data_IF_808639439666
#
_entry.id   IF_808639439666
#
_cell.length_a   1.000
_cell.length_b   1.000
_cell.length_c   1.000
_cell.angle_alpha   90.00
_cell.angle_beta   90.00
_cell.angle_gamma   90.00
#
_symmetry.space_group_name_H-M   'P 1'
#
loop_
_entity.id
_entity.type
_entity.pdbx_description
1 polymer ?
#
# COMPACT_ATOMS: atom_id res chain seq x y z
N UNK A 1 11.62 -29.58 2.97
CA UNK A 1 11.30 -27.99 2.82
C UNK A 1 12.25 -27.63 3.13
N UNK A 2 13.16 -26.75 2.11
CA UNK A 2 14.57 -26.59 2.04
C UNK A 2 15.06 -25.62 3.48
N UNK A 3 15.91 -25.97 4.29
CA UNK A 3 16.65 -24.87 5.11
C UNK A 3 16.78 -23.77 5.01
N UNK A 4 17.46 -23.45 3.47
CA UNK A 4 17.66 -21.89 2.80
C UNK A 4 16.56 -21.18 2.77
N UNK A 5 15.44 -22.10 2.41
CA UNK A 5 14.21 -21.17 2.13
C UNK A 5 13.97 -20.57 3.42
N UNK A 6 14.18 -21.07 4.18
CA UNK A 6 13.29 -20.60 5.60
C UNK A 6 14.47 -19.62 6.31
N UNK A 7 15.75 -19.44 6.35
CA UNK A 7 16.73 -19.04 6.56
C UNK A 7 16.78 -17.28 5.92
N UNK A 8 16.36 -17.31 4.43
CA UNK A 8 16.43 -16.88 3.66
C UNK A 8 15.23 -15.68 3.93
N UNK A 9 14.25 -16.18 4.21
CA UNK A 9 12.42 -15.92 4.72
C UNK A 9 12.80 -14.82 6.10
N UNK A 10 13.72 -15.17 6.94
CA UNK A 10 14.12 -14.69 8.17
C UNK A 10 14.78 -13.65 8.14
N UNK A 11 15.96 -13.21 6.70
CA UNK A 11 16.76 -12.58 6.84
C UNK A 11 15.76 -11.50 5.74
N UNK A 12 15.11 -11.60 4.95
CA UNK A 12 14.30 -10.55 4.13
C UNK A 12 13.19 -10.07 5.13
N UNK A 13 12.76 -10.61 5.71
CA UNK A 13 11.73 -10.13 6.85
C UNK A 13 12.45 -9.14 8.19
N UNK A 14 13.75 -9.77 8.52
CA UNK A 14 14.39 -8.92 9.21
C UNK A 14 15.57 -7.85 8.48
N UNK A 15 15.12 -7.32 7.32
CA UNK A 15 16.23 -6.11 6.03
C UNK A 15 14.45 -5.17 5.67
N UNK A 16 13.43 -5.68 6.24
CA UNK A 16 12.75 -5.30 5.41
C UNK A 16 12.38 -3.64 5.66
N UNK A 17 12.79 -3.30 6.66
CA UNK A 17 13.19 -1.41 7.05
C UNK A 17 13.77 -0.39 5.50
N UNK A 18 14.97 -1.34 5.46
CA UNK A 18 16.20 -1.52 4.44
C UNK A 18 15.79 -0.94 3.21
N UNK A 19 15.21 -2.36 2.81
CA UNK A 19 14.34 -2.78 1.31
C UNK A 19 13.15 -1.63 1.18
N UNK A 20 12.92 -1.16 2.55
CA UNK A 20 11.90 0.12 1.99
C UNK A 20 12.31 1.59 1.42
N UNK A 21 13.44 1.65 2.17
CA UNK A 21 14.33 3.20 2.47
C UNK A 21 14.40 2.80 1.02
N UNK A 22 15.27 1.79 0.65
CA UNK A 22 15.65 2.17 -0.60
C UNK A 22 15.13 2.16 -1.85
N UNK A 23 14.08 1.47 -1.47
CA UNK A 23 12.29 1.32 -2.48
C UNK A 23 11.99 2.78 -2.65
N UNK A 24 12.17 3.40 -1.71
CA UNK A 24 11.70 5.36 -1.68
C UNK A 24 12.41 5.85 -2.15
N UNK A 25 13.75 5.89 -2.35
CA UNK A 25 15.09 6.16 -2.70
C UNK A 25 14.89 6.45 -4.12
N UNK A 26 14.61 5.20 -4.72
CA UNK A 26 14.83 4.67 -6.25
C UNK A 26 13.47 4.85 -6.66
N UNK A 27 12.39 5.25 -5.57
CA UNK A 27 11.32 5.82 -6.90
C UNK A 27 10.95 7.24 -6.46
N UNK A 28 11.68 8.23 -5.68
CA UNK A 28 12.12 9.51 -5.95
C UNK A 28 13.83 9.80 -5.76
N UNK A 29 14.57 9.42 -7.23
CA UNK A 29 15.87 10.10 -7.04
C UNK A 29 15.87 11.06 -7.55
N UNK A 30 14.94 12.57 -7.76
CA UNK A 30 15.04 13.53 -8.39
C UNK A 30 15.26 14.48 -7.10
N UNK A 31 15.79 13.86 -6.02
CA UNK A 31 15.75 14.42 -4.75
C UNK A 31 16.26 16.48 -4.82
N UNK A 32 17.31 17.35 -5.50
CA UNK A 32 17.09 18.22 -5.91
C UNK A 32 16.27 19.12 -6.32
N UNK A 33 15.61 18.08 -6.86
CA UNK A 33 13.91 18.93 -7.60
C UNK A 33 13.13 19.61 -6.42
N UNK A 34 13.45 18.91 -5.51
CA UNK A 34 12.55 19.41 -3.90
C UNK A 34 12.77 20.79 -3.62
N UNK A 35 14.12 20.96 -3.51
CA UNK A 35 14.73 22.16 -2.94
C UNK A 35 14.20 23.37 -4.52
N UNK A 36 14.01 22.81 -5.70
CA UNK A 36 13.90 23.85 -6.62
C UNK A 36 12.64 23.62 -6.96
N UNK A 37 12.01 23.75 -6.58
CA UNK A 37 10.43 23.53 -6.09
C UNK A 37 9.84 23.27 -8.24
N UNK A 38 10.70 22.39 -8.67
CA UNK A 38 10.07 22.11 -10.00
C UNK A 38 9.72 20.49 -10.22
N UNK A 39 8.87 19.73 -10.92
CA UNK A 39 8.35 18.69 -11.03
C UNK A 39 8.95 18.30 -12.68
N UNK A 40 9.71 16.95 -11.79
CA UNK A 40 10.77 16.18 -13.08
C UNK A 40 9.61 15.78 -14.23
N UNK A 41 9.54 15.93 -15.29
CA UNK A 41 8.97 15.63 -16.39
C UNK A 41 9.45 14.86 -17.40
N UNK A 42 10.86 13.80 -16.88
CA UNK A 42 11.25 12.79 -18.07
C UNK A 42 10.11 11.52 -18.44
N UNK A 43 10.99 11.09 -19.50
CA UNK A 43 10.30 9.97 -20.49
C UNK A 43 9.69 8.83 -18.49
N UNK A 44 10.56 8.86 -18.08
CA UNK A 44 10.76 8.11 -17.24
C UNK A 44 9.29 7.76 -16.41
N UNK A 45 8.75 9.13 -16.36
CA UNK A 45 7.67 9.70 -15.23
C UNK A 45 6.02 8.91 -15.86
N UNK A 46 6.47 8.32 -17.52
CA UNK A 46 4.90 7.65 -17.78
C UNK A 46 5.40 6.33 -17.43
N UNK A 47 5.93 5.90 -17.04
CA UNK A 47 5.67 4.27 -15.85
C UNK A 47 5.51 4.66 -14.69
N UNK A 48 4.68 3.23 -14.67
CA UNK A 48 4.17 3.68 -13.18
C UNK A 48 5.02 2.88 -12.18
N UNK A 49 5.02 3.21 -10.85
CA UNK A 49 5.84 2.90 -9.91
C UNK A 49 4.45 1.68 -9.11
N UNK A 50 4.88 0.53 -8.39
CA UNK A 50 4.63 -0.36 -7.93
C UNK A 50 3.41 0.12 -6.58
N UNK A 51 4.02 1.15 -5.46
CA UNK A 51 3.46 1.84 -4.68
C UNK A 51 2.86 3.12 -4.82
N UNK A 52 2.30 3.60 -3.67
CA UNK A 52 1.80 4.94 -4.01
C UNK A 52 3.03 5.96 -4.22
N UNK A 53 2.94 6.65 -5.00
CA UNK A 53 3.82 7.76 -5.31
C UNK A 53 2.93 8.87 -6.28
N UNK A 54 3.05 9.95 -5.01
CA UNK A 54 2.35 11.35 -5.91
C UNK A 54 3.43 11.88 -7.48
N UNK A 55 2.55 11.87 -8.58
CA UNK A 55 2.65 12.51 -9.89
C UNK A 55 3.15 13.57 -9.87
N UNK A 56 2.71 14.68 -8.67
CA UNK A 56 3.19 15.96 -8.92
C UNK A 56 4.32 15.56 -7.68
N UNK A 57 4.83 15.36 -7.18
CA UNK A 57 5.95 14.79 -6.17
C UNK A 57 7.48 15.27 -7.33
N UNK A 58 8.20 16.68 -7.04
CA UNK A 58 9.05 16.92 -7.79
C UNK A 58 10.58 15.93 -7.79
N UNK A 59 10.61 14.92 -7.01
CA UNK A 59 11.55 14.47 -6.66
C UNK A 59 11.01 12.90 -7.23
N UNK A 60 9.74 12.57 -7.57
CA UNK A 60 8.74 11.51 -8.53
C UNK A 60 9.78 10.69 -9.65
N UNK A 61 10.26 9.67 -9.72
CA UNK A 61 10.75 9.06 -11.09
C UNK A 61 9.45 8.71 -11.86
N UNK A 62 8.51 8.06 -10.85
CA UNK A 62 7.56 7.54 -12.09
C UNK A 62 6.09 7.88 -11.35
N UNK A 63 4.91 7.54 -12.16
CA UNK A 63 3.81 7.97 -11.55
C UNK A 63 3.04 7.20 -11.05
N UNK A 64 2.13 7.38 -10.20
CA UNK A 64 1.27 6.69 -9.17
C UNK A 64 0.16 5.77 -9.75
N UNK A 65 0.02 4.68 -9.24
CA UNK A 65 -0.41 3.59 -10.30
C UNK A 65 -2.33 4.28 -10.09
N UNK A 66 -2.30 4.63 -8.83
CA UNK A 66 -3.89 5.11 -8.64
C UNK A 66 -4.63 5.96 -9.38
N UNK A 67 -3.46 7.26 -9.58
CA UNK A 67 -3.45 8.87 -10.56
C UNK A 67 -3.72 7.93 -11.91
N UNK A 68 -2.65 7.33 -12.62
CA UNK A 68 -2.30 6.77 -13.96
C UNK A 68 -4.09 5.83 -14.19
N UNK A 69 -4.69 5.33 -13.04
CA UNK A 69 -5.87 4.47 -13.18
C UNK A 69 -6.95 5.26 -13.36
N UNK A 70 -7.42 6.17 -12.39
CA UNK A 70 -7.98 7.59 -12.65
C UNK A 70 -7.96 8.21 -14.02
N UNK A 71 -6.75 8.64 -14.21
CA UNK A 71 -6.88 9.56 -15.67
C UNK A 71 -7.60 8.17 -17.02
N UNK A 72 -7.28 7.22 -16.65
CA UNK A 72 -7.38 6.38 -17.84
C UNK A 72 -8.75 5.92 -18.16
N UNK A 73 -9.24 6.27 -16.67
CA UNK A 73 -11.00 5.47 -16.31
C UNK A 73 -11.96 7.07 -17.14
N UNK A 74 -11.41 8.10 -16.11
CA UNK A 74 -11.51 9.47 -16.85
C UNK A 74 -12.00 10.31 -18.20
N UNK A 75 -10.64 9.08 -18.99
CA UNK A 75 -10.76 9.52 -20.25
C UNK A 75 -11.37 8.33 -21.07
N UNK A 76 -11.87 7.51 -20.73
CA UNK A 76 -12.73 6.35 -20.87
C UNK A 76 -13.60 6.40 -23.03
N UNK A 77 -14.03 7.53 -21.96
CA UNK A 77 -14.59 8.10 -23.55
C UNK A 77 -14.29 8.47 -24.40
N UNK A 78 -12.91 8.49 -24.55
CA UNK A 78 -12.34 8.44 -26.10
C UNK A 78 -11.21 7.76 -26.09
N UNK A 79 -10.18 6.91 -25.02
CA UNK A 79 -10.03 6.07 -25.49
C UNK A 79 -9.64 5.23 -24.02
N UNK A 80 -9.89 4.07 -24.16
CA UNK A 80 -9.50 2.86 -22.96
C UNK A 80 -7.70 2.79 -23.28
N UNK A 81 -6.90 3.11 -22.10
CA UNK A 81 -5.53 2.18 -22.00
C UNK A 81 -5.14 1.52 -21.22
N UNK A 82 -5.18 -0.14 -21.66
CA UNK A 82 -5.14 -1.16 -20.96
C UNK A 82 -3.87 -1.51 -20.04
N UNK A 83 -2.92 -0.53 -20.21
CA UNK A 83 -1.63 -0.78 -19.57
C UNK A 83 -1.81 -1.01 -18.45
N UNK A 84 -2.17 0.36 -17.86
CA UNK A 84 -2.91 0.51 -16.03
C UNK A 84 -3.68 -1.03 -15.47
N UNK A 85 -3.96 -1.34 -16.27
CA UNK A 85 -4.94 -2.59 -15.94
C UNK A 85 -3.98 -3.68 -16.00
N UNK A 86 -3.56 -4.18 -17.10
CA UNK A 86 -2.32 -5.08 -17.14
C UNK A 86 -1.03 -4.88 -16.18
N UNK A 87 -0.63 -3.94 -15.69
CA UNK A 87 0.00 -3.46 -14.60
C UNK A 87 -0.36 -4.18 -13.50
N UNK A 88 -1.41 -3.55 -13.04
CA UNK A 88 -2.42 -4.13 -11.97
C UNK A 88 -2.13 -5.87 -11.84
N UNK A 89 -2.61 -6.08 -12.61
CA UNK A 89 -3.23 -7.87 -12.76
C UNK A 89 -1.84 -8.30 -12.74
N UNK A 90 -0.32 -8.20 -13.07
CA UNK A 90 0.86 -8.71 -13.23
C UNK A 90 1.32 -8.09 -11.85
N UNK A 91 1.41 -7.16 -11.47
CA UNK A 91 2.24 -7.03 -10.23
C UNK A 91 0.89 -8.01 -8.88
N UNK A 92 -0.06 -7.85 -8.96
CA UNK A 92 -1.10 -8.36 -8.17
C UNK A 92 -1.04 -9.87 -7.98
N UNK A 93 -0.55 -10.48 -9.44
CA UNK A 93 -0.63 -11.87 -9.85
C UNK A 93 0.86 -12.48 -9.13
N UNK A 94 1.79 -11.58 -9.56
CA UNK A 94 3.23 -12.25 -8.88
C UNK A 94 3.10 -11.75 -7.36
N UNK A 95 3.42 -10.48 -6.96
CA UNK A 95 3.66 -10.28 -5.95
C UNK A 95 2.31 -9.36 -4.76
N UNK A 96 0.84 -9.96 -4.92
CA UNK A 96 0.18 -9.44 -4.17
C UNK A 96 0.10 -7.99 -3.50
N UNK A 97 -0.30 -8.07 -2.16
CA UNK A 97 0.26 -7.17 -1.28
C UNK A 97 1.29 -6.96 -0.55
N UNK A 98 2.47 -7.84 -1.46
CA UNK A 98 3.89 -7.58 -0.91
C UNK A 98 4.12 -6.27 -1.13
N UNK A 99 3.78 -5.87 -2.27
CA UNK A 99 4.24 -4.26 -2.43
C UNK A 99 3.92 -3.38 -1.90
N UNK A 100 2.80 -3.37 -1.03
CA UNK A 100 2.62 -2.69 0.21
C UNK A 100 3.01 -3.21 1.45
N UNK A 101 4.13 -4.06 1.82
CA UNK A 101 4.66 -4.29 2.45
C UNK A 101 5.99 -3.71 2.32
N UNK A 102 6.72 -3.51 1.12
CA UNK A 102 8.08 -3.45 0.99
C UNK A 102 8.20 -2.44 0.14
N UNK A 103 7.72 -2.34 -0.44
CA UNK A 103 8.22 -1.42 -1.73
C UNK A 103 6.81 0.08 -1.76
N UNK A 104 5.96 0.20 -0.73
CA UNK A 104 5.33 1.16 -0.97
C UNK A 104 5.76 2.57 0.06
N UNK A 105 6.25 3.60 -0.17
CA UNK A 105 7.10 4.22 0.46
C UNK A 105 5.77 5.28 1.75
N UNK A 106 4.61 5.17 1.07
CA UNK A 106 4.04 5.98 2.17
C UNK A 106 3.42 4.65 3.15
N UNK A 107 3.36 3.30 2.84
CA UNK A 107 3.57 2.14 3.92
C UNK A 107 4.52 2.70 5.13
N UNK A 108 5.59 2.90 4.55
CA UNK A 108 7.22 3.11 4.89
C UNK A 108 6.69 4.32 6.22
N UNK A 109 6.37 5.53 5.26
CA UNK A 109 6.07 6.54 6.13
C UNK A 109 5.09 6.58 7.55
N UNK A 110 4.36 5.23 7.36
CA UNK A 110 3.51 4.88 8.17
C UNK A 110 4.30 4.36 9.30
N UNK A 111 4.89 3.35 8.99
CA UNK A 111 5.46 1.98 9.82
C UNK A 111 6.78 3.24 10.77
N UNK A 112 7.74 4.51 9.72
CA UNK A 112 8.12 5.19 10.74
C UNK A 112 7.50 5.93 11.93
N UNK A 113 5.75 6.66 11.44
CA UNK A 113 5.24 7.03 12.62
C UNK A 113 4.79 6.34 13.96
N UNK A 114 4.46 4.92 13.34
CA UNK A 114 4.16 4.03 14.08
C UNK A 114 5.38 3.56 15.08
N UNK A 115 6.38 4.09 15.10
CA UNK A 115 7.60 3.78 15.88
C UNK A 115 7.65 4.73 16.78
N UNK A 116 6.93 5.98 16.57
CA UNK A 116 7.24 6.96 18.24
C UNK A 116 6.56 6.77 18.99
N UNK A 117 6.97 6.71 20.71
CA UNK A 117 6.44 6.36 21.64
C UNK A 117 4.71 7.07 21.49
N UNK A 118 4.04 5.71 21.87
CA UNK A 118 2.82 6.75 22.62
C UNK A 118 1.82 5.09 22.88
N UNK A 119 0.47 5.25 23.59
CA UNK A 119 -0.35 4.41 23.36
C UNK A 119 -0.34 3.55 21.96
N UNK A 120 -0.43 2.31 21.93
CA UNK A 120 -0.74 1.58 20.16
C UNK A 120 -1.98 0.63 20.83
N UNK A 121 -3.13 0.79 20.28
CA UNK A 121 -4.46 0.54 19.83
C UNK A 121 -4.40 -0.67 18.73
N UNK A 122 -4.95 -2.02 18.79
CA UNK A 122 -5.56 -2.87 17.71
C UNK A 122 -6.72 -2.36 16.94
N UNK A 123 -6.56 -2.75 15.78
CA UNK A 123 -7.77 -2.32 15.03
C UNK A 123 -8.57 -3.34 14.92
N UNK A 124 -7.96 -4.94 15.87
CA UNK A 124 -9.38 -6.20 15.62
C UNK A 124 -11.01 -5.60 15.90
N UNK A 125 -11.21 -4.86 16.64
CA UNK A 125 -12.67 -4.54 16.59
C UNK A 125 -12.88 -3.44 15.41
N UNK A 126 -12.37 -3.09 14.33
CA UNK A 126 -12.31 -2.07 13.43
C UNK A 126 -12.56 -2.88 12.65
N UNK A 127 -13.24 -4.45 12.14
CA UNK A 127 -13.00 -4.95 11.00
C UNK A 127 -13.82 -4.31 10.14
N UNK A 128 -14.83 -4.16 10.28
CA UNK A 128 -16.02 -3.13 9.13
C UNK A 128 -15.32 -2.09 8.34
N UNK A 129 -14.35 -1.51 9.25
CA UNK A 129 -13.72 -0.50 8.47
C UNK A 129 -12.96 -0.77 7.33
N UNK A 130 -12.51 -1.93 7.20
CA UNK A 130 -11.57 -2.43 5.95
C UNK A 130 -12.18 -2.85 4.89
N UNK A 131 -13.61 -2.30 4.70
CA UNK A 131 -14.15 -2.16 3.88
C UNK A 131 -15.04 -0.99 3.11
N UNK A 132 -14.22 0.01 4.36
CA UNK A 132 -14.31 1.13 3.62
C UNK A 132 -13.22 1.57 2.22
N UNK A 133 -12.22 1.14 2.20
CA UNK A 133 -11.33 1.22 0.68
C UNK A 133 -11.96 0.69 -0.23
N UNK A 134 -12.74 -0.84 -0.15
CA UNK A 134 -13.32 -1.07 -1.68
C UNK A 134 -14.42 0.04 -2.09
N UNK A 135 -15.08 0.55 -0.94
CA UNK A 135 -16.27 1.29 -1.36
C UNK A 135 -15.61 2.66 -1.73
N UNK A 136 -14.53 3.24 -1.38
CA UNK A 136 -13.53 4.19 -1.98
C UNK A 136 -13.20 3.74 -3.44
N UNK A 137 -12.14 2.78 -3.56
CA UNK A 137 -11.92 2.39 -4.46
C UNK A 137 -13.90 2.61 -5.69
N UNK A 138 -14.73 1.84 -5.46
CA UNK A 138 -15.73 1.82 -6.48
C UNK A 138 -16.20 3.03 -6.64
N UNK A 139 -16.37 4.14 -5.72
CA UNK A 139 -17.18 5.51 -5.77
C UNK A 139 -16.07 6.35 -6.03
N UNK A 140 -14.82 6.52 -5.48
CA UNK A 140 -14.39 8.20 -5.87
C UNK A 140 -12.86 7.38 -6.98
N UNK A 141 -13.19 6.51 -6.85
CA UNK A 141 -11.72 6.14 -8.51
C UNK A 141 -12.40 5.52 -9.54
N UNK A 142 -13.56 4.68 -9.34
CA UNK A 142 -13.94 4.18 -11.07
C UNK A 142 -15.45 5.24 -10.85
N UNK A 143 -16.50 5.16 -10.33
CA UNK A 143 -17.43 5.85 -10.20
C UNK A 143 -17.54 7.40 -10.74
N UNK A 144 -16.96 8.05 -9.63
CA UNK A 144 -16.80 9.36 -9.82
C UNK A 144 -16.16 10.11 -11.10
N UNK A 145 -15.15 9.52 -11.61
CA UNK A 145 -14.61 9.87 -12.58
C UNK A 145 -14.96 9.57 -13.89
N UNK A 146 -15.96 8.51 -14.08
CA UNK A 146 -16.66 8.04 -15.15
C UNK A 146 -17.93 8.88 -15.36
N UNK A 147 -18.49 9.43 -14.24
CA UNK A 147 -19.68 10.12 -14.41
C UNK A 147 -19.54 11.53 -14.70
N UNK A 148 -18.53 11.93 -13.54
CA UNK A 148 -18.51 13.28 -13.25
C UNK A 148 -17.72 13.82 -14.85
N UNK A 149 -17.68 14.49 -15.31
CA UNK A 149 -16.76 15.42 -16.43
C UNK A 149 -16.54 16.74 -16.22
N UNK A 150 -15.07 16.96 -16.78
CA UNK A 150 -15.22 18.43 -16.41
C UNK A 150 -15.42 19.55 -17.91
N UNK A 151 -15.50 20.46 -18.48
CA UNK A 151 -15.84 20.97 -19.39
C UNK A 151 -15.27 20.68 -20.87
N UNK A 152 -14.26 20.30 -20.41
CA UNK A 152 -13.53 19.27 -21.27
C UNK A 152 -13.87 17.75 -21.60
N UNK A 153 -15.12 17.24 -21.14
CA UNK A 153 -15.24 15.79 -21.24
C UNK A 153 -14.21 14.40 -20.32
N UNK A 154 -13.37 15.46 -20.29
CA UNK A 154 -12.42 14.53 -18.51
C UNK A 154 -13.22 14.58 -17.83
N UNK A 155 -12.69 13.11 -17.25
CA UNK A 155 -13.43 12.96 -15.54
C UNK A 155 -12.02 13.32 -14.82
N UNK A 156 -12.24 13.88 -13.52
CA UNK A 156 -11.90 14.47 -12.66
C UNK A 156 -10.93 13.18 -11.76
N UNK A 157 -9.93 13.56 -10.87
CA UNK A 157 -9.17 12.04 -10.49
C UNK A 157 -9.49 12.56 -9.07
N UNK A 158 -11.09 12.10 -8.44
CA UNK A 158 -11.55 12.19 -7.32
C UNK A 158 -10.86 12.33 -5.80
N UNK A 159 -10.32 11.06 -6.03
CA UNK A 159 -9.49 10.08 -4.57
C UNK A 159 -8.07 11.26 -4.79
N UNK A 160 -7.77 11.19 -5.78
CA UNK A 160 -6.25 12.11 -5.97
C UNK A 160 -6.56 13.46 -5.05
N UNK A 161 -7.73 14.15 -5.60
CA UNK A 161 -7.81 15.89 -5.28
C UNK A 161 -8.88 15.51 -4.38
N UNK A 162 -9.56 14.96 -3.50
CA UNK A 162 -9.66 14.98 -2.37
C UNK A 162 -9.84 14.50 -1.06
N UNK A 163 -9.24 12.92 -1.41
CA UNK A 163 -9.16 11.95 -0.09
C UNK A 163 -7.24 12.17 -0.20
N UNK A 164 -6.53 11.70 -0.92
CA UNK A 164 -5.33 11.30 -0.71
C UNK A 164 -4.36 12.11 -0.45
N UNK A 165 -3.46 11.74 0.98
CA UNK A 165 -2.64 12.42 1.74
C UNK A 165 -1.35 12.82 1.01
N UNK A 166 -1.07 11.65 0.54
CA UNK A 166 0.39 11.81 -0.33
C UNK A 166 0.61 12.69 -1.20
N UNK A 167 -0.40 13.40 -2.00
CA UNK A 167 -0.67 14.46 -2.56
C UNK A 167 0.10 16.12 -1.88
N UNK A 168 -0.44 16.12 -0.69
CA UNK A 168 -0.18 16.78 -0.03
C UNK A 168 1.27 16.67 0.69
N UNK A 169 1.77 15.33 0.68
CA UNK A 169 3.11 15.32 1.69
C UNK A 169 4.30 14.99 0.83
N UNK A 170 3.93 14.92 -0.37
CA UNK A 170 5.56 14.67 -1.47
C UNK A 170 5.16 15.73 -2.89
N UNK A 171 3.89 16.53 -3.20
CA UNK A 171 3.68 17.46 -4.24
C UNK A 171 3.37 18.55 -3.19
N UNK A 172 1.95 19.17 -2.43
CA UNK A 172 1.91 20.31 -2.48
C UNK A 172 3.11 21.05 -1.82
N UNK A 173 3.27 20.57 -0.75
CA UNK A 173 4.37 20.92 0.94
C UNK A 173 5.45 21.32 -0.08
N UNK A 174 6.21 20.76 -0.62
CA UNK A 174 7.46 20.80 -1.45
C UNK A 174 7.38 21.71 -2.27
N UNK A 175 6.40 21.86 -3.18
CA UNK A 175 6.13 22.81 -4.27
C UNK A 175 5.74 24.14 -3.91
N UNK A 176 5.12 24.30 -2.56
CA UNK A 176 4.89 25.32 -1.68
C UNK A 176 6.27 26.26 -1.53
N UNK A 177 6.90 25.42 -0.80
CA UNK A 177 8.51 26.18 -0.34
C UNK A 177 9.12 26.16 -0.70
N UNK A 178 9.33 25.59 -2.02
CA UNK A 178 10.18 25.99 -3.49
C UNK A 178 9.60 27.38 -4.16
N UNK A 179 8.33 27.40 -4.73
CA UNK A 179 7.83 28.05 -5.50
C UNK A 179 6.96 29.23 -4.57
N UNK A 180 7.26 30.53 -4.65
CA UNK A 180 5.82 31.43 -4.22
C UNK A 180 4.86 32.03 -4.80
N UNK A 181 4.72 31.29 -5.93
CA UNK A 181 3.64 31.60 -6.96
C UNK A 181 2.67 30.35 -6.74
N UNK A 182 3.06 29.25 -5.98
CA UNK A 182 2.26 27.94 -6.19
C UNK A 182 1.39 28.58 -4.16
N UNK A 183 2.62 29.23 -3.71
CA UNK A 183 2.25 29.18 -2.06
C UNK A 183 0.81 30.34 -2.55
N UNK A 184 1.26 31.51 -3.35
CA UNK A 184 0.24 32.32 -3.26
C UNK A 184 -1.21 32.17 -3.87
N UNK A 185 -1.27 30.33 -4.72
CA UNK A 185 -2.46 30.21 -5.70
C UNK A 185 -2.61 28.75 -4.56
N UNK A 186 -2.37 28.54 -3.10
CA UNK A 186 -3.38 27.48 -2.49
C UNK A 186 -4.48 28.02 -1.70
N UNK A 187 -5.58 27.62 -2.43
CA UNK A 187 -7.15 27.76 -1.52
C UNK A 187 -7.12 27.02 -0.52
N UNK A 188 -8.21 26.79 -0.20
CA UNK A 188 -9.22 26.09 0.71
C UNK A 188 -8.93 24.78 0.55
N UNK A 189 -9.10 24.36 -0.66
CA UNK A 189 -8.68 23.06 -1.08
C UNK A 189 -7.23 22.11 -0.37
N UNK A 190 -6.39 23.03 -0.29
CA UNK A 190 -5.40 22.61 0.12
C UNK A 190 -5.35 22.90 2.01
N UNK A 191 -6.00 23.45 2.76
CA UNK A 191 -6.00 23.75 3.91
C UNK A 191 -7.25 22.36 4.06
N UNK A 192 -7.94 21.98 3.60
CA UNK A 192 -8.90 20.64 3.59
C UNK A 192 -7.83 19.12 3.63
N UNK A 193 -6.98 19.02 2.80
CA UNK A 193 -6.06 17.94 2.72
C UNK A 193 -4.77 18.37 3.50
N UNK A 194 -4.75 19.35 4.01
CA UNK A 194 -3.61 19.06 5.25
C UNK A 194 -4.45 18.66 6.22
N UNK A 195 -5.89 19.21 6.83
CA UNK A 195 -6.22 18.48 7.82
C UNK A 195 -6.20 16.82 7.65
N UNK A 196 -6.41 15.99 6.44
CA UNK A 196 -6.52 14.78 6.17
C UNK A 196 -5.49 14.28 6.29
N UNK A 197 -4.03 15.34 6.08
CA UNK A 197 -3.04 14.81 6.06
C UNK A 197 -2.58 14.42 7.64
N UNK A 198 -3.02 15.59 8.52
CA UNK A 198 -2.58 15.65 10.06
C UNK A 198 -3.49 14.42 10.60
N UNK A 199 -4.55 14.28 10.42
CA UNK A 199 -5.51 12.96 10.55
C UNK A 199 -4.76 11.89 10.59
N UNK A 200 -4.65 11.25 9.30
CA UNK A 200 -3.59 10.06 8.94
C UNK A 200 -2.76 10.03 9.85
N UNK A 201 -1.25 10.88 9.86
CA UNK A 201 -0.57 10.97 11.01
C UNK A 201 -0.50 10.82 11.72
N UNK A 202 -1.68 11.58 12.71
CA UNK A 202 -1.98 11.28 13.95
C UNK A 202 -2.51 9.74 13.98
N UNK A 203 -3.36 9.12 13.31
CA UNK A 203 -3.89 7.52 13.34
C UNK A 203 -2.58 7.16 13.37
N UNK A 204 -1.97 7.11 12.39
CA UNK A 204 -0.57 6.42 12.07
C UNK A 204 0.73 6.02 13.34
N UNK A 205 0.15 7.00 14.39
CA UNK A 205 0.86 7.45 15.63
C UNK A 205 0.21 6.12 16.17
N UNK A 206 -1.21 5.95 16.50
CA UNK A 206 -1.89 5.23 17.78
C UNK A 206 -2.19 4.03 17.08
N UNK A 207 -2.42 3.66 15.50
CA UNK A 207 -2.98 2.19 14.33
C UNK A 207 -1.69 2.13 13.65
N UNK A 208 -1.16 0.85 13.61
CA UNK A 208 -0.58 0.43 12.62
C UNK A 208 -1.02 0.51 11.55
N UNK A 209 -0.86 1.63 10.09
CA UNK A 209 -1.03 1.60 9.22
C UNK A 209 -2.51 2.12 8.71
N UNK A 210 -3.05 2.58 9.24
CA UNK A 210 -4.62 2.96 9.27
C UNK A 210 -4.86 3.64 7.79
N UNK A 211 -4.44 4.10 6.41
CA UNK A 211 -4.83 4.73 5.56
C UNK A 211 -4.71 3.21 4.56
N UNK A 212 -3.78 2.19 5.17
CA UNK A 212 -3.46 1.44 4.24
C UNK A 212 -4.68 0.28 4.30
N UNK A 213 -5.16 0.14 6.03
CA UNK A 213 -6.65 -0.37 6.09
C UNK A 213 -7.48 -0.23 5.81
N UNK A 214 -7.92 1.18 5.98
CA UNK A 214 -9.40 1.76 5.60
C UNK A 214 -9.46 2.32 4.42
N UNK A 215 -8.63 3.08 3.51
CA UNK A 215 -8.65 4.12 2.71
C UNK A 215 -7.96 3.87 1.76
N UNK A 216 -7.00 3.43 1.55
CA UNK A 216 -6.21 3.11 0.38
C UNK A 216 -6.77 2.18 -0.83
N UNK A 217 -7.16 2.86 -1.70
CA UNK A 217 -7.37 2.21 -2.85
C UNK A 217 -6.70 1.21 -3.65
N UNK A 218 -5.19 1.55 -3.65
CA UNK A 218 -4.07 0.61 -3.82
C UNK A 218 -4.02 -0.87 -3.33
N UNK A 219 -4.62 -0.36 -1.67
CA UNK A 219 -4.51 -1.64 -0.74
C UNK A 219 -5.85 -2.44 -1.46
N UNK A 220 -6.57 -1.79 -1.45
CA UNK A 220 -8.05 -2.81 -1.72
C UNK A 220 -7.60 -3.81 -3.18
N UNK A 221 -7.12 -3.39 -4.50
CA UNK A 221 -7.01 -3.72 -5.44
C UNK A 221 -5.95 -4.87 -5.53
N UNK A 222 -4.87 -5.01 -4.69
CA UNK A 222 -3.66 -5.84 -4.53
C UNK A 222 -4.31 -6.89 -3.26
N UNK A 223 -5.43 -6.45 -2.46
CA UNK A 223 -6.10 -7.32 -1.86
C UNK A 223 -6.86 -8.17 -2.37
N UNK A 224 -7.35 -8.07 -3.53
CA UNK A 224 -8.42 -8.77 -3.92
C UNK A 224 -6.80 -10.06 -4.90
N UNK A 225 -5.75 -10.09 -5.66
CA UNK A 225 -4.98 -10.59 -5.49
C UNK A 225 -4.21 -11.54 -4.78
N UNK A 226 -5.11 -11.32 -3.37
CA UNK A 226 -3.60 -11.55 -2.10
C UNK A 226 -3.68 -13.26 -2.02
N UNK A 227 -5.00 -13.88 -2.19
CA UNK A 227 -5.30 -15.48 -2.70
C UNK A 227 -4.70 -16.17 -3.53
N UNK A 228 -4.38 -15.45 -4.17
CA UNK A 228 -4.79 -16.30 -5.57
C UNK A 228 -2.74 -15.73 -6.34
N UNK A 229 -1.90 -14.77 -5.23
CA UNK A 229 -0.72 -14.07 -6.02
C UNK A 229 0.31 -15.75 -5.96
N UNK A 230 1.29 -15.89 -6.86
CA UNK A 230 2.61 -16.42 -6.65
C UNK A 230 3.16 -16.67 -5.37
N UNK A 231 3.52 -15.34 -4.46
CA UNK A 231 4.15 -15.21 -3.32
C UNK A 231 3.21 -15.74 -2.53
N UNK A 232 3.39 -16.08 -1.71
CA UNK A 232 2.28 -16.78 -0.67
C UNK A 232 3.49 -16.90 0.74
N UNK A 233 2.44 -17.05 1.88
CA UNK A 233 2.71 -17.33 3.14
C UNK A 233 2.60 -18.50 3.27
N UNK A 234 3.40 -20.01 3.67
CA UNK A 234 3.02 -21.15 3.92
C UNK A 234 3.88 -21.35 5.43
N UNK A 235 2.30 -21.87 5.63
CA UNK A 235 2.45 -22.26 7.33
C UNK A 235 2.53 -24.04 7.36
N UNK A 236 3.24 -24.28 7.91
CA UNK A 236 3.59 -25.88 7.62
C UNK A 236 3.00 -26.61 8.92
N UNK A 237 1.94 -27.46 8.72
CA UNK A 237 1.66 -27.78 10.00
C UNK A 237 1.84 -28.49 10.90
N UNK A 238 2.70 -29.52 10.33
CA UNK A 238 4.03 -30.60 11.16
C UNK A 238 4.81 -29.81 12.32
N UNK A 239 5.11 -28.73 11.63
CA UNK A 239 6.20 -27.82 12.84
C UNK A 239 5.26 -27.14 13.70
N UNK A 240 3.77 -27.01 13.08
CA UNK A 240 2.82 -25.69 14.13
C UNK A 240 2.40 -26.44 15.35
N UNK A 241 3.18 -26.05 16.41
CA UNK A 241 2.47 -26.85 17.66
C UNK A 241 1.30 -25.60 18.43
N UNK A 242 0.68 -24.80 17.70
CA UNK A 242 -0.93 -23.81 17.81
C UNK A 242 -0.61 -22.85 18.89
N UNK A 243 0.55 -22.48 19.40
CA UNK A 243 1.06 -21.62 20.40
C UNK A 243 0.57 -20.14 19.97
N UNK A 244 0.56 -19.78 18.66
CA UNK A 244 -0.66 -18.17 18.16
C UNK A 244 0.31 -17.22 18.36
N UNK A 245 1.78 -17.33 19.00
CA UNK A 245 2.66 -16.29 18.70
C UNK A 245 2.77 -15.81 17.61
N UNK A 246 2.26 -16.36 16.14
CA UNK A 246 2.38 -15.27 14.93
C UNK A 246 0.90 -14.51 14.74
N UNK A 247 0.15 -15.03 15.46
CA UNK A 247 -1.09 -13.99 15.08
C UNK A 247 -0.79 -13.08 16.27
N UNK A 248 -0.43 -13.21 17.32
CA UNK A 248 -0.14 -11.94 18.14
C UNK A 248 1.12 -11.18 17.38
N UNK A 249 1.70 -10.78 17.24
CA UNK A 249 2.79 -10.67 16.34
C UNK A 249 2.20 -9.94 14.97
N UNK A 250 1.21 -10.24 14.66
CA UNK A 250 0.51 -9.49 13.68
C UNK A 250 -0.12 -8.63 13.90
N UNK A 251 0.64 -7.11 13.46
CA UNK A 251 0.36 -6.13 13.57
C UNK A 251 -1.06 -5.49 12.51
N UNK A 252 -1.68 -6.46 11.52
CA UNK A 252 -2.77 -6.36 10.78
C UNK A 252 -3.57 -7.34 11.24
N UNK A 253 -3.63 -7.93 12.17
CA UNK A 253 -4.93 -8.27 13.08
C UNK A 253 -5.07 -9.51 12.61
N UNK A 254 -4.55 -10.29 11.63
CA UNK A 254 -4.79 -11.43 10.99
C UNK A 254 -4.49 -13.05 12.03
N UNK A 255 -5.65 -14.06 12.44
CA UNK A 255 -5.06 -15.19 12.43
C UNK A 255 -4.43 -15.68 11.84
N UNK A 256 -2.74 -15.74 11.30
CA UNK A 256 -2.06 -16.42 10.67
C UNK A 256 -1.76 -17.88 10.39
N UNK A 257 -2.53 -18.54 11.56
CA UNK A 257 -2.40 -20.50 11.53
C UNK A 257 -3.71 -20.22 10.90
N UNK A 258 -5.06 -19.32 10.53
CA UNK A 258 -6.26 -20.13 10.11
C UNK A 258 -5.69 -19.74 8.74
N UNK A 259 -5.69 -18.95 8.18
CA UNK A 259 -5.85 -17.46 7.13
C UNK A 259 -4.65 -16.66 6.74
N UNK A 260 -3.25 -17.17 6.15
CA UNK A 260 -1.66 -17.11 6.22
C UNK A 260 -2.11 -15.64 5.16
N UNK A 261 -3.11 -16.22 3.89
CA UNK A 261 -2.76 -15.24 3.09
C UNK A 261 -4.51 -14.63 3.16
N UNK A 262 -4.86 -14.24 3.97
CA UNK A 262 -5.97 -13.41 3.64
C UNK A 262 -6.03 -12.09 2.97
N UNK A 263 -6.92 -11.90 2.55
CA UNK A 263 -6.48 -9.71 1.67
C UNK A 263 -5.74 -9.02 2.31
N UNK A 264 -6.14 -8.97 4.04
CA UNK A 264 -5.39 -8.18 4.49
C UNK A 264 -3.67 -8.71 4.98
N UNK A 265 -3.19 -9.52 4.52
CA UNK A 265 -1.69 -9.60 4.85
C UNK A 265 -0.91 -8.62 3.73
N UNK A 266 -0.08 -7.79 4.24
CA UNK A 266 0.87 -7.03 3.65
C UNK A 266 2.38 -8.05 3.58
N UNK A 267 2.05 -9.71 3.80
CA UNK A 267 3.65 -10.13 4.04
C UNK A 267 4.85 -9.72 4.50
N UNK A 268 4.77 -8.73 5.66
CA UNK A 268 5.79 -8.13 5.83
C UNK A 268 6.77 -8.97 7.43
N UNK A 269 6.49 -10.42 6.79
CA UNK A 269 7.10 -11.29 8.04
C UNK A 269 7.02 -11.10 9.23
N UNK A 270 6.35 -10.11 9.87
CA UNK A 270 6.25 -10.74 11.33
C UNK A 270 6.19 -11.77 12.06
N UNK A 271 5.19 -12.59 11.54
CA UNK A 271 4.74 -14.29 11.75
C UNK A 271 5.61 -15.26 11.72
N UNK A 272 6.82 -14.42 10.61
CA UNK A 272 8.04 -15.47 10.17
C UNK A 272 9.09 -15.29 11.24
N UNK A 273 9.13 -14.59 11.89
CA UNK A 273 10.44 -13.54 12.82
C UNK A 273 9.54 -14.01 14.43
N UNK A 274 8.30 -14.16 14.38
CA UNK A 274 7.72 -14.63 15.77
C UNK A 274 8.00 -16.16 15.89
N UNK A 275 7.91 -16.92 15.14
CA UNK A 275 7.82 -18.35 14.82
C UNK A 275 8.65 -19.40 15.92
N UNK A 276 8.58 -19.80 16.75
CA UNK A 276 9.46 -20.12 17.47
C UNK A 276 9.90 -21.72 16.66
N UNK A 277 9.24 -22.59 15.88
CA UNK A 277 9.26 -23.68 15.95
C UNK A 277 9.48 -23.73 13.69
N UNK A 278 10.00 -22.34 13.26
CA UNK A 278 10.44 -21.91 12.59
C UNK A 278 9.25 -22.83 10.91
N UNK A 279 7.78 -22.62 11.70
CA UNK A 279 6.93 -23.49 10.83
C UNK A 279 6.26 -22.48 9.53
N UNK A 280 6.99 -21.26 9.59
CA UNK A 280 5.99 -20.01 8.55
C UNK A 280 7.25 -19.58 7.71
N UNK A 281 6.95 -19.44 6.23
CA UNK A 281 8.37 -18.87 5.60
C UNK A 281 7.42 -18.32 4.65
N UNK A 282 7.83 -17.69 3.70
CA UNK A 282 7.77 -17.32 1.97
C UNK A 282 7.49 -18.47 1.28
N UNK A 283 6.64 -18.93 -0.07
CA UNK A 283 6.83 -19.45 -1.01
C UNK A 283 6.27 -18.75 -1.93
N UNK A 284 6.38 -19.38 -3.25
CA UNK A 284 6.75 -18.81 -4.87
C UNK A 284 6.06 -20.16 -5.51
N UNK A 285 4.99 -19.78 -6.06
CA UNK A 285 4.23 -20.70 -7.09
C UNK A 285 4.10 -21.94 -6.51
N UNK A 286 3.35 -21.99 -5.20
CA UNK A 286 3.24 -23.39 -4.11
C UNK A 286 1.89 -23.50 -4.05
N UNK A 287 1.44 -24.76 -3.71
CA UNK A 287 -0.40 -24.72 -3.45
C UNK A 287 -0.06 -24.54 -1.83
N UNK A 288 -1.14 -23.43 -1.55
CA UNK A 288 -1.08 -23.27 0.12
C UNK A 288 -1.69 -24.40 0.66
N UNK A 289 -1.50 -25.30 1.27
CA UNK A 289 -1.60 -26.14 2.74
C UNK A 289 -2.74 -25.56 3.17
N UNK A 290 -3.81 -25.73 3.11
CA UNK A 290 -5.08 -25.25 4.06
C UNK A 290 -4.82 -26.88 5.43
N UNK A 291 -4.65 -26.51 6.33
CA UNK A 291 -4.86 -27.54 7.59
C UNK A 291 -6.65 -27.84 7.54
N UNK A 292 -7.26 -29.22 6.53
CA UNK A 292 -8.65 -29.43 6.81
C UNK A 292 -8.67 -29.06 8.67
N UNK A 293 -9.60 -28.12 8.73
CA UNK A 293 -10.04 -28.33 10.22
C UNK A 293 -10.62 -29.87 10.52
N UNK A 294 -10.37 -30.90 11.03
CA UNK A 294 -11.17 -31.89 11.85
C UNK A 294 -11.40 -31.25 13.03
N UNK A 295 -12.73 -30.80 12.87
CA UNK A 295 -13.68 -30.42 14.25
C UNK A 295 -14.41 -31.66 14.33
N UNK A 296 -13.04 -32.56 14.78
CA UNK A 296 -14.10 -33.85 15.52
C UNK A 296 -13.12 -34.61 15.97
N UNK A 297 -12.63 -34.00 17.36
CA UNK A 297 -12.58 -34.95 18.74
C UNK A 297 -13.40 -34.66 19.78
N UNK A 298 -13.98 -36.09 20.42
CA UNK A 298 -14.94 -35.64 21.45
C UNK A 298 -14.27 -35.07 22.67
#
# INVERSE_FOLDING_TARGET
MDKKTKLLSKKVARIRGWIQAIATLLTNIHIPNLLKGKIYQGKIKTVCVPGLNCYSCPAATGACPIGAFQAVIGSSRFKFSYYITGFFILLGMILGRFICGFLCQFGWFQDLLHKIHGKKFSTARLKLLRYLKYMILIVFVILLPMFVTNSVGMGDPFFCKYICPQGVLEGAIPLSLGNTAIRSALGTLFSFKCLILITVVVLSILFYRPFCKWICPLGAIYSLFNKISFLNIKVEGSKCVGCNQCSKACKMDIDVCKTPNHPECIRCGACIKACPKDAIQYQFLGKTCQKKNNSNQP
#
